data_IF_144442209813
#
_entry.id   IF_144442209813
#
_cell.length_a   1.000
_cell.length_b   1.000
_cell.length_c   1.000
_cell.angle_alpha   90.00
_cell.angle_beta   90.00
_cell.angle_gamma   90.00
#
_symmetry.space_group_name_H-M   'P 1'
#
loop_
_entity.id
_entity.type
_entity.pdbx_description
1 polymer ?
#
# COMPACT_ATOMS: atom_id res chain seq x y z
N UNK A 1 14.50 -2.31 -0.40
CA UNK A 1 14.94 -0.15 0.00
C UNK A 1 14.50 0.52 0.84
N UNK A 2 15.82 1.01 1.55
CA UNK A 2 14.92 2.34 2.59
C UNK A 2 14.60 3.31 2.16
N UNK A 3 13.31 4.13 2.44
CA UNK A 3 12.45 4.90 2.86
C UNK A 3 12.21 5.39 3.82
N UNK A 4 12.11 7.26 3.41
CA UNK A 4 11.65 7.88 4.61
C UNK A 4 9.73 7.92 4.49
N UNK A 5 9.66 7.73 5.52
CA UNK A 5 7.86 7.79 6.43
C UNK A 5 7.98 8.44 7.20
N UNK A 6 6.54 9.71 7.04
CA UNK A 6 6.64 10.84 7.84
C UNK A 6 5.36 10.42 9.09
N UNK A 7 5.98 11.10 10.26
CA UNK A 7 5.06 10.46 11.40
C UNK A 7 4.09 11.72 12.17
N UNK A 8 2.89 11.73 12.13
CA UNK A 8 2.69 12.94 12.01
C UNK A 8 2.50 13.07 14.06
N UNK A 9 2.49 12.31 14.56
CA UNK A 9 2.52 12.13 16.30
C UNK A 9 4.03 13.27 16.82
N UNK A 10 4.78 12.68 15.79
CA UNK A 10 6.30 13.48 16.31
C UNK A 10 6.58 14.61 15.59
N UNK A 11 6.25 14.87 14.15
CA UNK A 11 6.80 15.83 12.96
C UNK A 11 7.96 15.43 12.51
N UNK A 12 8.00 14.20 12.44
CA UNK A 12 9.18 13.45 11.50
C UNK A 12 9.29 12.87 10.83
N UNK A 13 10.40 12.47 10.08
CA UNK A 13 10.46 10.93 9.16
C UNK A 13 11.41 10.61 9.74
N UNK A 14 10.68 8.94 9.46
CA UNK A 14 11.77 7.97 9.85
C UNK A 14 12.57 7.20 8.83
N UNK A 15 13.52 6.25 9.07
CA UNK A 15 14.00 5.71 7.91
C UNK A 15 12.96 3.87 7.88
N UNK A 16 12.26 3.06 7.18
CA UNK A 16 12.36 2.10 7.03
C UNK A 16 12.30 1.37 6.18
N UNK A 17 12.47 0.16 5.48
CA UNK A 17 13.36 -0.86 4.91
C UNK A 17 11.52 -0.96 3.65
N UNK A 18 11.18 -0.84 2.32
CA UNK A 18 10.25 -1.07 1.38
C UNK A 18 10.85 -2.58 0.93
N UNK A 19 9.56 -3.79 1.01
CA UNK A 19 10.18 -4.43 0.68
C UNK A 19 9.53 -4.72 -1.05
N UNK A 20 8.58 -3.71 -1.70
CA UNK A 20 8.55 -4.24 -2.66
C UNK A 20 7.68 -2.62 -3.13
N UNK A 21 7.56 -2.66 -4.54
CA UNK A 21 6.61 -1.32 -4.91
C UNK A 21 5.37 -1.90 -5.56
N UNK A 22 4.01 -1.29 -5.38
CA UNK A 22 2.68 -1.72 -5.64
C UNK A 22 1.78 -0.60 -6.63
N UNK A 23 1.28 -0.72 -7.23
CA UNK A 23 0.62 0.24 -8.49
C UNK A 23 -1.09 0.64 -7.62
N UNK A 24 -1.92 0.99 -7.59
CA UNK A 24 -2.97 1.50 -7.31
C UNK A 24 -3.92 1.59 -8.59
N UNK A 25 -5.02 0.83 -8.81
CA UNK A 25 -5.89 1.39 -9.80
C UNK A 25 -7.09 0.84 -9.43
N UNK A 26 -7.91 2.39 -9.46
CA UNK A 26 -9.03 2.40 -8.96
C UNK A 26 -9.75 3.77 -8.65
N UNK A 27 -10.81 4.23 -7.92
CA UNK A 27 -11.59 5.24 -7.62
C UNK A 27 -10.48 6.35 -6.78
N UNK A 28 -9.54 7.04 -7.01
CA UNK A 28 -8.86 8.07 -5.77
C UNK A 28 -9.75 8.19 -4.80
N UNK A 29 -9.60 8.33 -3.78
CA UNK A 29 -10.39 9.11 -2.27
C UNK A 29 -9.50 8.87 -1.30
N UNK A 30 -10.03 9.64 -0.02
CA UNK A 30 -9.19 10.68 0.61
C UNK A 30 -8.60 11.83 0.06
N UNK A 31 -8.00 12.55 1.39
CA UNK A 31 -7.69 14.08 0.71
C UNK A 31 -6.13 13.61 0.65
N UNK A 32 -5.73 12.54 1.32
CA UNK A 32 -4.19 11.78 0.62
C UNK A 32 -4.01 10.84 1.62
N UNK A 33 -5.01 9.49 0.97
CA UNK A 33 -5.33 8.13 1.13
C UNK A 33 -4.53 7.39 -0.61
N UNK A 34 -5.52 7.53 -1.14
CA UNK A 34 -5.11 6.24 -2.57
C UNK A 34 -5.30 7.13 -3.73
N UNK A 35 -4.39 7.17 -4.92
CA UNK A 35 -4.64 7.96 -5.94
C UNK A 35 -4.54 7.12 -7.22
N UNK A 36 -5.51 7.10 -8.20
CA UNK A 36 -5.44 5.96 -9.20
C UNK A 36 -3.66 6.24 -10.08
N UNK A 37 -3.41 5.04 -10.29
CA UNK A 37 -2.05 4.82 -11.47
C UNK A 37 -1.10 5.71 -10.30
N UNK A 38 -1.32 5.75 -8.75
CA UNK A 38 0.22 5.89 -8.03
C UNK A 38 0.60 4.82 -7.93
N UNK A 39 1.74 5.07 -7.60
CA UNK A 39 2.96 3.73 -7.38
C UNK A 39 3.11 4.01 -5.83
N UNK A 40 3.23 3.26 -5.05
CA UNK A 40 3.22 2.92 -3.54
C UNK A 40 4.56 2.06 -2.77
N UNK A 41 5.17 2.43 -1.74
CA UNK A 41 5.99 1.66 -1.21
C UNK A 41 5.81 0.78 -0.38
N UNK A 42 5.73 -0.34 -0.51
CA UNK A 42 5.41 -1.40 0.69
C UNK A 42 6.42 -1.54 2.11
N UNK A 43 5.51 -1.69 3.05
CA UNK A 43 6.28 -1.85 3.97
C UNK A 43 6.61 -2.68 4.76
N UNK A 44 5.34 -3.72 4.67
CA UNK A 44 4.97 -5.08 5.69
C UNK A 44 3.80 -5.37 4.40
N UNK A 45 3.47 -6.52 4.61
CA UNK A 45 2.35 -7.78 4.48
C UNK A 45 1.73 -8.30 5.75
N UNK A 46 0.74 -7.77 6.05
CA UNK A 46 0.11 -8.78 7.44
C UNK A 46 -0.55 -10.19 7.41
N UNK A 47 -1.05 -10.62 8.45
CA UNK A 47 -1.25 -12.00 8.07
C UNK A 47 -2.80 -12.12 7.83
N UNK A 48 -3.63 -10.92 8.18
CA UNK A 48 -4.70 -10.56 7.79
C UNK A 48 -4.96 -9.98 6.78
N UNK A 49 -4.59 -10.61 5.60
CA UNK A 49 -4.76 -10.17 4.18
C UNK A 49 -4.84 -8.44 4.04
N UNK A 50 -4.15 -7.82 4.92
CA UNK A 50 -3.65 -6.08 4.72
C UNK A 50 -2.06 -5.88 4.25
N UNK A 51 -2.22 -4.88 3.79
CA UNK A 51 -0.87 -4.40 3.29
C UNK A 51 -0.70 -3.41 4.03
N UNK A 52 0.69 -2.58 4.13
CA UNK A 52 0.89 -1.65 5.10
C UNK A 52 1.77 -0.56 3.79
N UNK A 53 1.46 0.19 3.14
CA UNK A 53 2.29 0.87 2.28
C UNK A 53 2.54 2.45 3.07
N UNK A 54 3.27 3.34 2.21
CA UNK A 54 3.37 4.50 2.41
C UNK A 54 2.34 5.39 1.20
N UNK A 55 1.04 5.73 1.64
CA UNK A 55 0.29 6.95 1.13
C UNK A 55 0.63 7.97 0.71
N UNK A 56 -0.35 8.31 -0.30
CA UNK A 56 -0.52 10.08 -0.85
C UNK A 56 -0.20 11.04 0.50
N UNK A 57 -0.02 10.60 1.96
CA UNK A 57 -0.21 11.31 3.49
C UNK A 57 1.49 11.53 3.98
N UNK A 58 2.67 10.34 2.67
CA UNK A 58 3.95 10.42 3.11
C UNK A 58 3.74 9.59 4.65
N UNK A 59 2.59 8.77 5.13
CA UNK A 59 2.94 7.92 6.08
C UNK A 59 2.26 6.94 5.98
N UNK A 60 2.80 5.75 6.70
CA UNK A 60 2.42 4.24 6.57
C UNK A 60 1.06 3.71 7.18
N UNK A 61 0.27 3.58 6.22
CA UNK A 61 -1.55 2.80 6.58
C UNK A 61 -1.54 1.45 6.11
N UNK A 62 -2.62 1.14 6.99
CA UNK A 62 -3.30 -0.44 6.21
C UNK A 62 -3.80 -0.19 5.34
N UNK A 63 -3.81 -1.47 4.42
CA UNK A 63 -5.01 -1.21 3.07
C UNK A 63 -5.13 -2.75 3.18
N UNK A 64 -6.82 -2.61 2.64
CA UNK A 64 -6.75 -4.48 2.26
C UNK A 64 -6.10 -4.83 0.94
N UNK A 65 -5.67 -6.07 0.55
CA UNK A 65 -4.52 -6.36 -0.28
C UNK A 65 -5.73 -7.12 -1.38
N UNK A 66 -7.09 -7.04 -1.04
CA UNK A 66 -8.04 -7.67 -2.01
C UNK A 66 -8.73 -6.13 -2.68
N UNK A 67 -9.26 -5.40 -1.90
CA UNK A 67 -9.92 -4.30 -1.99
C UNK A 67 -9.81 -2.67 -1.75
N UNK A 68 -8.78 -2.38 -1.78
CA UNK A 68 -7.94 -1.66 -0.94
C UNK A 68 -9.11 -0.15 -1.42
N UNK A 69 -10.05 0.30 -0.21
CA UNK A 69 -11.04 1.16 -0.41
C UNK A 69 -11.12 1.84 1.13
N UNK A 70 -11.69 3.41 0.98
CA UNK A 70 -11.92 3.17 2.45
C UNK A 70 -13.37 2.84 3.26
N UNK A 71 -13.12 2.70 4.69
CA UNK A 71 -13.95 1.90 5.62
C UNK A 71 -15.62 2.45 6.03
N UNK A 72 -14.86 4.07 5.57
CA UNK A 72 -16.71 4.84 5.51
C UNK A 72 -17.56 4.64 4.16
N UNK A 73 -16.90 3.70 3.18
CA UNK A 73 -17.68 3.44 2.12
C UNK A 73 -17.93 4.56 1.08
N UNK A 74 -17.31 5.49 1.40
CA UNK A 74 -16.96 6.91 0.72
C UNK A 74 -16.47 6.26 -1.17
N UNK A 75 -15.46 5.45 -1.05
CA UNK A 75 -15.55 5.18 -2.75
C UNK A 75 -15.74 3.52 -2.75
N UNK A 76 -16.02 2.94 -3.92
CA UNK A 76 -16.06 1.84 -4.14
C UNK A 76 -14.12 1.13 -4.10
N UNK A 77 -13.06 1.78 -4.34
CA UNK A 77 -12.34 0.90 -3.97
C UNK A 77 -11.25 0.57 -5.28
N UNK A 78 -10.57 -0.16 -4.98
CA UNK A 78 -9.73 -0.26 -6.31
C UNK A 78 -8.99 -1.87 -6.51
N UNK A 79 -7.93 -2.04 -6.95
CA UNK A 79 -6.92 -3.59 -7.20
C UNK A 79 -5.53 -2.89 -6.97
N UNK A 80 -4.64 -4.24 -6.34
CA UNK A 80 -3.01 -3.84 -6.75
C UNK A 80 -2.51 -4.71 -8.27
N UNK A 81 -1.78 -3.67 -8.63
CA UNK A 81 -0.77 -4.25 -9.58
C UNK A 81 0.49 -4.22 -8.64
N UNK A 82 0.92 -5.84 -9.29
CA UNK A 82 2.70 -5.81 -8.62
C UNK A 82 3.40 -5.34 -9.55
N UNK A 83 4.09 -4.09 -9.01
CA UNK A 83 5.67 -3.34 -9.94
C UNK A 83 6.88 -3.80 -9.64
N UNK A 84 7.38 -4.03 -8.11
CA UNK A 84 8.37 -4.34 -7.72
C UNK A 84 8.60 -5.76 -6.81
N UNK A 85 8.84 -6.38 -6.14
CA UNK A 85 9.32 -7.15 -5.16
C UNK A 85 10.70 -7.48 -4.57
N UNK A 86 11.14 -6.23 -3.59
CA UNK A 86 12.73 -7.12 -3.51
C UNK A 86 13.11 -8.19 -2.78
N UNK A 87 12.08 -8.72 -1.99
CA UNK A 87 12.21 -9.94 -0.82
C UNK A 87 11.44 -11.19 -1.46
N UNK A 88 10.56 -10.83 -2.50
CA UNK A 88 9.55 -12.36 -2.97
C UNK A 88 8.34 -12.32 -2.41
N UNK A 89 8.01 -11.76 -1.05
CA UNK A 89 6.89 -11.57 -0.17
C UNK A 89 6.22 -11.04 -0.61
N UNK A 90 6.15 -10.20 -1.95
CA UNK A 90 5.18 -9.54 -2.32
C UNK A 90 3.76 -10.30 -3.29
N UNK A 91 4.85 -10.99 -4.07
CA UNK A 91 4.42 -11.89 -5.12
C UNK A 91 3.63 -13.41 -5.26
N UNK A 92 4.40 -13.85 -3.24
CA UNK A 92 3.90 -15.26 -2.81
C UNK A 92 2.09 -14.64 -2.20
N UNK A 93 2.76 -13.15 -1.76
CA UNK A 93 1.00 -12.99 -1.15
C UNK A 93 -0.36 -12.45 -2.53
N UNK A 94 0.31 -12.04 -3.72
CA UNK A 94 -0.77 -11.85 -4.62
C UNK A 94 -0.98 -13.43 -4.97
N UNK A 95 -0.56 -14.27 -5.38
CA UNK A 95 -0.75 -15.75 -5.61
C UNK A 95 -1.48 -16.11 -4.59
N UNK A 96 -1.44 -16.25 -3.44
CA UNK A 96 -1.98 -16.67 -2.00
C UNK A 96 -3.76 -15.69 -2.10
N UNK A 97 -3.93 -15.09 -2.52
CA UNK A 97 -4.96 -14.13 -2.74
C UNK A 97 -5.59 -14.47 -4.11
N UNK A 98 -4.94 -14.94 -4.32
CA UNK A 98 -6.01 -14.97 -6.27
C UNK A 98 -5.72 -13.66 -7.27
N UNK A 99 -4.76 -12.83 -6.68
CA UNK A 99 -4.61 -11.42 -7.33
C UNK A 99 -3.83 -11.66 -8.76
N UNK A 100 -4.23 -11.34 -9.92
CA UNK A 100 -3.67 -11.71 -11.40
C UNK A 100 -2.25 -10.70 -11.16
N UNK A 101 -1.36 -11.11 -11.23
CA UNK A 101 -0.15 -10.80 -11.45
C UNK A 101 0.68 -10.37 -13.04
#
# INVERSE_FOLDING_TARGET
MIIRVYQSETDEYIEMESIGKIKYIGESFGALSLSDGILYDVVEVLKDDLVRIVDDSEEDYLYSMRNPAPLDGSSKGGKWELVEDYQGVLRAEFQKQGIKI
#
